data_IF_501553602643
#
_entry.id   IF_501553602643
#
_cell.length_a   1.000
_cell.length_b   1.000
_cell.length_c   1.000
_cell.angle_alpha   90.00
_cell.angle_beta   90.00
_cell.angle_gamma   90.00
#
_symmetry.space_group_name_H-M   'P 1'
#
loop_
_entity.id
_entity.type
_entity.pdbx_description
1 polymer ?
#
# COMPACT_ATOMS: atom_id res chain seq x y z
N UNK A 1 -2.23 16.69 11.41
CA UNK A 1 -2.69 17.30 10.27
C UNK A 1 -2.94 18.75 10.26
N UNK A 2 -3.79 19.12 10.78
CA UNK A 2 -4.68 20.79 10.73
C UNK A 2 -3.87 21.66 11.64
N UNK A 3 -2.66 21.49 12.48
CA UNK A 3 -1.39 22.34 12.80
C UNK A 3 -0.54 22.65 11.79
N UNK A 4 -0.29 21.42 10.85
CA UNK A 4 0.95 21.45 10.09
C UNK A 4 0.12 22.31 8.83
N UNK A 5 -0.94 22.45 8.52
CA UNK A 5 -1.64 22.64 7.03
C UNK A 5 -1.77 24.18 7.34
N UNK A 6 -2.13 24.36 9.08
CA UNK A 6 -2.14 26.06 9.14
C UNK A 6 -0.94 26.64 9.23
N UNK A 7 0.18 25.95 9.25
CA UNK A 7 1.47 26.80 9.31
C UNK A 7 1.92 26.64 7.81
N UNK A 8 1.69 25.54 7.20
CA UNK A 8 2.00 25.71 5.63
C UNK A 8 1.09 26.38 4.83
N UNK A 9 -0.10 26.61 5.00
CA UNK A 9 -0.64 28.15 4.48
C UNK A 9 -0.20 29.56 5.16
N UNK A 10 0.30 29.80 6.78
CA UNK A 10 0.88 30.76 6.71
C UNK A 10 2.26 31.13 6.66
N UNK A 11 3.12 30.06 6.58
CA UNK A 11 4.36 29.95 6.28
C UNK A 11 5.43 29.58 4.57
N UNK A 12 3.79 29.42 3.84
CA UNK A 12 4.20 28.74 2.37
C UNK A 12 4.59 28.16 2.28
N UNK A 13 5.53 27.18 2.75
CA UNK A 13 6.02 26.12 3.42
C UNK A 13 6.79 24.98 4.17
N UNK A 14 6.58 23.60 4.15
CA UNK A 14 6.90 23.29 5.51
C UNK A 14 7.15 21.84 5.29
N UNK A 15 8.55 21.75 5.55
CA UNK A 15 9.16 20.26 5.22
C UNK A 15 8.14 18.97 7.16
N UNK A 16 8.13 17.82 6.06
CA UNK A 16 7.21 16.94 6.52
C UNK A 16 8.37 15.73 6.59
N UNK A 17 8.27 14.04 7.63
CA UNK A 17 8.29 13.02 7.37
C UNK A 17 7.05 12.83 7.19
N UNK A 18 6.69 12.03 5.95
CA UNK A 18 5.22 11.06 6.36
C UNK A 18 5.36 9.47 4.95
N UNK A 19 5.04 8.60 5.03
CA UNK A 19 4.53 7.56 4.03
C UNK A 19 3.97 8.22 3.08
N UNK A 20 4.14 8.23 1.78
CA UNK A 20 3.65 8.76 0.71
C UNK A 20 3.59 7.46 -0.34
N UNK A 21 2.27 7.37 -0.56
CA UNK A 21 1.59 6.63 -1.74
C UNK A 21 1.67 7.46 -2.81
N UNK A 22 1.28 7.21 -4.17
CA UNK A 22 1.29 8.00 -5.67
C UNK A 22 0.34 6.53 -6.12
N UNK A 23 -1.00 7.67 -6.93
CA UNK A 23 -1.39 6.55 -8.04
C UNK A 23 -1.89 7.61 -9.65
N UNK A 24 -1.67 6.70 -10.33
CA UNK A 24 -2.18 7.47 -11.71
C UNK A 24 -3.45 7.85 -11.70
N UNK A 25 -4.09 8.90 -12.24
CA UNK A 25 -5.62 9.12 -12.07
C UNK A 25 -5.60 9.04 -13.69
N UNK A 26 -6.10 8.09 -14.48
CA UNK A 26 -6.02 7.65 -15.70
C UNK A 26 -6.92 8.89 -16.21
N UNK A 27 -7.89 9.47 -15.89
CA UNK A 27 -8.96 10.81 -16.51
C UNK A 27 -8.07 12.13 -16.78
N UNK A 28 -7.03 12.16 -15.70
CA UNK A 28 -6.62 13.55 -15.78
C UNK A 28 -5.06 13.24 -16.36
N UNK A 29 -4.69 11.62 -16.35
CA UNK A 29 -3.15 11.54 -16.91
C UNK A 29 -2.15 12.56 -16.25
N UNK A 30 -2.46 12.42 -14.77
CA UNK A 30 -1.13 12.76 -14.07
C UNK A 30 -1.47 11.87 -12.28
N UNK A 31 -0.34 11.92 -12.19
CA UNK A 31 -0.03 11.25 -10.76
C UNK A 31 -0.05 11.62 -9.64
N UNK A 32 -0.61 11.29 -8.71
CA UNK A 32 -1.14 12.12 -7.28
C UNK A 32 -0.70 11.33 -5.89
N UNK A 33 0.00 11.96 -5.11
CA UNK A 33 0.52 11.38 -3.76
C UNK A 33 -0.78 11.67 -2.77
N UNK A 34 -0.60 10.99 -1.87
CA UNK A 34 -1.52 10.98 -0.40
C UNK A 34 -0.44 10.01 0.44
N UNK A 35 -0.92 11.03 1.40
CA UNK A 35 0.26 11.36 2.72
C UNK A 35 -0.42 10.59 4.47
N UNK A 36 -0.19 9.22 4.30
CA UNK A 36 -0.76 8.44 5.31
C UNK A 36 -1.18 9.45 6.96
N UNK A 37 -0.15 9.77 7.16
CA UNK A 37 -0.09 10.41 8.66
C UNK A 37 -0.85 11.81 8.67
N UNK A 38 -0.67 12.49 7.42
CA UNK A 38 -1.02 13.98 7.21
C UNK A 38 -2.66 14.29 7.04
N UNK A 39 -2.87 12.66 6.33
CA UNK A 39 -4.19 12.68 6.15
C UNK A 39 -5.01 13.21 4.66
N UNK A 40 -3.36 13.89 3.98
CA UNK A 40 -3.73 14.84 2.27
C UNK A 40 -4.11 13.90 1.22
N UNK A 41 -4.45 13.68 0.08
CA UNK A 41 -4.91 13.06 -0.96
C UNK A 41 -5.34 13.99 -1.75
N UNK A 42 -4.85 13.73 -3.12
CA UNK A 42 -4.81 14.16 -4.63
C UNK A 42 -3.90 15.92 -4.27
N UNK A 43 -2.62 15.09 -3.72
CA UNK A 43 -1.68 15.79 -3.78
C UNK A 43 -0.53 16.29 -5.35
N UNK A 44 -0.90 17.06 -6.17
CA UNK A 44 -0.02 16.63 -7.49
C UNK A 44 1.49 16.56 -7.49
N UNK A 45 1.79 15.52 -7.85
CA UNK A 45 3.20 15.12 -8.28
C UNK A 45 3.94 14.79 -9.61
N UNK A 46 5.43 15.34 -9.59
CA UNK A 46 6.23 14.94 -11.39
C UNK A 46 6.04 13.96 -11.49
N UNK A 47 5.99 13.43 -12.46
CA UNK A 47 5.88 12.03 -12.96
C UNK A 47 7.39 11.16 -12.75
N UNK A 48 8.35 12.38 -12.83
CA UNK A 48 9.77 12.24 -12.83
C UNK A 48 10.50 10.85 -11.13
N UNK A 49 9.23 11.39 -10.04
CA UNK A 49 8.98 10.49 -8.75
C UNK A 49 8.65 9.10 -8.61
N UNK A 50 7.43 8.85 -9.30
CA UNK A 50 7.30 7.48 -9.59
C UNK A 50 8.35 6.52 -10.73
N UNK A 51 8.87 7.57 -11.27
CA UNK A 51 9.61 6.67 -12.31
C UNK A 51 11.01 6.40 -11.75
N UNK A 52 10.99 7.19 -10.80
CA UNK A 52 12.91 7.16 -9.89
C UNK A 52 12.48 6.17 -8.87
N UNK A 53 10.93 6.05 -8.37
CA UNK A 53 11.05 4.94 -7.15
C UNK A 53 9.86 4.39 -7.20
N UNK A 54 9.92 3.38 -7.83
CA UNK A 54 8.83 2.62 -8.11
C UNK A 54 8.09 2.29 -6.73
N UNK A 55 8.69 2.39 -5.66
CA UNK A 55 7.69 2.20 -4.65
C UNK A 55 6.72 2.92 -4.07
N UNK A 56 6.69 4.31 -4.15
CA UNK A 56 5.68 4.84 -4.79
C UNK A 56 4.46 4.50 -4.98
N UNK A 57 4.69 3.63 -6.18
CA UNK A 57 3.16 3.13 -6.94
C UNK A 57 2.58 2.00 -5.85
N UNK A 58 3.70 0.92 -4.93
CA UNK A 58 3.72 -0.31 -4.71
C UNK A 58 3.80 -0.04 -3.25
N UNK A 59 2.50 0.12 -2.71
CA UNK A 59 2.88 0.46 -1.39
C UNK A 59 3.47 1.78 -0.37
N UNK A 60 3.86 2.79 -1.23
CA UNK A 60 4.68 3.62 -0.67
C UNK A 60 6.08 3.74 0.24
N UNK A 61 6.36 4.41 0.52
CA UNK A 61 8.19 5.04 1.18
C UNK A 61 7.67 6.15 1.99
N UNK A 62 8.26 5.89 2.94
CA UNK A 62 8.63 7.30 4.11
C UNK A 62 9.83 8.18 3.25
N UNK A 63 9.17 9.28 3.76
CA UNK A 63 9.70 10.32 2.97
C UNK A 63 9.83 11.71 3.56
N UNK A 64 11.05 12.65 3.31
CA UNK A 64 11.32 14.01 3.68
C UNK A 64 10.18 14.93 2.73
N UNK A 65 9.14 15.74 3.05
CA UNK A 65 8.33 15.95 2.06
C UNK A 65 8.56 17.70 2.36
N UNK A 66 9.48 18.30 1.56
CA UNK A 66 9.25 19.58 1.50
C UNK A 66 7.59 20.06 0.84
N UNK A 67 6.36 20.77 1.62
CA UNK A 67 5.68 21.17 0.83
C UNK A 67 5.01 22.45 0.59
N UNK A 68 4.91 23.02 -0.74
CA UNK A 68 4.35 24.33 -0.68
C UNK A 68 3.11 24.52 -0.87
N UNK A 69 2.64 25.68 -0.63
CA UNK A 69 1.22 26.34 -0.46
C UNK A 69 0.83 27.46 -1.59
N UNK A 70 0.43 27.37 -2.70
CA UNK A 70 0.33 28.38 -3.11
C UNK A 70 -1.08 28.93 -3.21
N UNK A 71 -1.14 29.71 -2.50
CA UNK A 71 -2.10 31.14 -3.00
C UNK A 71 -2.44 31.50 -4.15
N UNK A 72 -3.98 31.86 -4.30
CA UNK A 72 -4.22 32.08 -5.22
C UNK A 72 -4.11 33.52 -6.42
N UNK A 73 -3.11 34.59 -5.31
CA UNK A 73 -2.41 35.08 -5.74
C UNK A 73 -1.23 35.53 -6.52
N UNK A 74 -0.57 34.88 -6.36
CA UNK A 74 0.51 34.88 -7.03
C UNK A 74 0.88 34.99 -8.76
N UNK A 75 -0.21 34.60 -9.31
CA UNK A 75 -0.08 33.81 -10.87
C UNK A 75 -0.54 35.51 -11.47
N UNK A 76 -0.25 36.79 -11.29
CA UNK A 76 -0.03 37.63 -12.13
C UNK A 76 1.31 38.24 -12.71
N UNK A 77 2.26 37.68 -12.93
CA UNK A 77 3.70 38.07 -13.89
C UNK A 77 3.66 37.36 -14.41
N UNK A 78 2.92 37.96 -16.50
CA UNK A 78 3.40 37.63 -17.46
C UNK A 78 2.50 38.00 -18.64
N UNK A 79 3.35 39.18 -19.02
CA UNK A 79 2.86 39.36 -20.14
C UNK A 79 1.16 39.61 -20.67
N UNK A 80 0.30 40.87 -20.08
CA UNK A 80 -0.98 40.79 -21.15
C UNK A 80 -0.53 41.03 -22.81
N UNK A 81 -1.24 40.09 -23.41
CA UNK A 81 -1.65 39.61 -24.79
C UNK A 81 -2.97 40.28 -24.82
N UNK A 82 -3.20 41.25 -25.34
CA UNK A 82 -4.55 42.26 -25.64
C UNK A 82 -4.92 41.29 -27.27
N UNK A 83 -5.87 40.55 -26.84
CA UNK A 83 -7.45 40.52 -28.24
C UNK A 83 -7.49 38.64 -27.18
N UNK A 84 -8.25 38.16 -26.91
CA UNK A 84 -8.70 37.08 -27.14
C UNK A 84 -9.89 37.18 -26.12
N UNK A 85 -11.08 36.80 -26.96
CA UNK A 85 -12.46 36.59 -25.88
C UNK A 85 -12.51 35.36 -24.49
N UNK A 86 -13.66 36.17 -23.58
CA UNK A 86 -13.56 35.19 -22.22
C UNK A 86 -13.89 33.48 -22.38
N UNK A 87 -13.18 33.00 -22.68
CA UNK A 87 -13.05 31.28 -22.33
C UNK A 87 -13.37 30.90 -20.91
N UNK A 88 -14.31 30.98 -20.54
CA UNK A 88 -15.19 30.28 -19.19
C UNK A 88 -14.03 29.26 -18.88
N UNK A 89 -13.07 29.61 -17.39
CA UNK A 89 -12.12 29.56 -16.60
C UNK A 89 -13.12 27.82 -16.16
N UNK A 90 -12.83 26.76 -16.56
CA UNK A 90 -13.14 25.41 -15.96
C UNK A 90 -12.09 25.55 -14.65
N UNK A 91 -12.57 26.00 -13.42
CA UNK A 91 -12.20 25.90 -12.45
C UNK A 91 -11.64 24.02 -12.15
N UNK A 92 -10.20 23.62 -12.23
CA UNK A 92 -9.61 22.40 -12.32
C UNK A 92 -9.25 22.58 -10.48
N UNK A 93 -10.50 21.40 -10.02
CA UNK A 93 -9.85 20.97 -8.74
C UNK A 93 -8.37 20.73 -8.27
N UNK A 94 -7.81 21.68 -8.22
CA UNK A 94 -6.32 21.33 -8.11
C UNK A 94 -6.06 21.15 -6.58
N UNK A 95 -5.54 20.59 -5.72
CA UNK A 95 -4.87 21.28 -4.61
C UNK A 95 -4.50 22.36 -4.48
N UNK A 96 -4.27 23.05 -3.36
CA UNK A 96 -3.33 24.63 -3.32
C UNK A 96 -1.92 23.94 -2.76
N UNK A 97 -1.63 22.74 -2.87
CA UNK A 97 -0.47 21.83 -2.08
C UNK A 97 0.10 21.67 -3.30
N UNK A 98 1.42 22.07 -3.28
CA UNK A 98 2.06 21.29 -4.05
C UNK A 98 3.23 20.72 -3.65
N UNK A 99 4.11 19.27 -4.07
CA UNK A 99 5.57 19.10 -3.80
C UNK A 99 6.17 19.40 -4.47
N UNK A 100 7.31 20.38 -3.68
CA UNK A 100 8.72 21.16 -4.18
C UNK A 100 10.24 20.06 -4.31
N UNK A 101 9.97 19.31 -3.07
CA UNK A 101 10.99 18.25 -2.84
C UNK A 101 10.29 17.32 -2.41
N UNK A 102 10.78 15.81 -2.69
CA UNK A 102 10.97 14.80 -2.14
C UNK A 102 11.42 13.82 -1.93
N UNK A 103 12.46 13.52 -0.42
CA UNK A 103 13.73 12.93 -0.66
C UNK A 103 13.13 11.04 0.53
N UNK A 104 13.31 10.37 -0.33
CA UNK A 104 13.41 8.99 0.24
C UNK A 104 13.89 8.79 1.45
N UNK A 105 13.63 8.33 2.79
CA UNK A 105 14.62 7.98 4.06
C UNK A 105 14.19 6.47 4.24
N UNK A 106 13.79 5.56 3.41
CA UNK A 106 13.81 4.23 3.21
C UNK A 106 14.59 4.08 1.85
N UNK A 107 15.23 2.38 1.66
CA UNK A 107 15.51 2.53 0.43
C UNK A 107 14.25 2.07 -0.54
N UNK A 108 14.47 2.89 -1.72
CA UNK A 108 13.31 3.23 -2.40
C UNK A 108 13.42 2.06 -3.83
N UNK A 109 14.52 1.32 -4.31
CA UNK A 109 14.73 0.18 -4.55
C UNK A 109 15.23 -1.24 -3.94
N UNK A 110 14.24 -2.52 -4.60
CA UNK A 110 14.95 -3.34 -3.72
C UNK A 110 16.03 -4.49 -4.68
N UNK A 111 16.94 -4.29 -4.77
CA UNK A 111 17.98 -5.35 -5.30
C UNK A 111 18.09 -6.49 -5.18
N UNK A 112 17.58 -7.63 -6.01
CA UNK A 112 17.39 -8.86 -5.92
C UNK A 112 18.66 -9.65 -5.62
N UNK A 113 19.36 -8.96 -6.92
CA UNK A 113 20.61 -9.74 -7.59
C UNK A 113 21.69 -9.28 -5.79
N UNK A 114 21.77 -8.13 -5.19
CA UNK A 114 22.13 -7.94 -3.89
C UNK A 114 21.88 -8.39 -2.61
N UNK A 115 20.33 -8.98 -2.24
CA UNK A 115 19.77 -9.88 -2.12
C UNK A 115 20.34 -11.36 -1.77
N UNK A 116 20.46 -11.93 -3.28
CA UNK A 116 20.74 -12.88 -3.42
C UNK A 116 22.60 -13.09 -3.33
N UNK A 117 23.23 -11.83 -3.13
CA UNK A 117 24.66 -12.51 -3.07
C UNK A 117 24.90 -12.06 -1.70
N UNK A 118 24.02 -11.93 -0.95
CA UNK A 118 24.06 -11.51 0.48
C UNK A 118 23.78 -12.89 0.95
N UNK A 119 22.78 -13.75 0.58
CA UNK A 119 22.28 -15.01 1.15
C UNK A 119 23.60 -15.91 0.72
N UNK A 120 24.34 -15.76 0.07
CA UNK A 120 25.57 -16.08 -0.07
C UNK A 120 26.65 -16.86 1.11
N UNK A 121 26.60 -15.53 2.01
CA UNK A 121 27.04 -15.49 2.96
C UNK A 121 27.09 -16.31 4.31
N UNK A 122 25.59 -16.43 3.99
CA UNK A 122 24.89 -17.25 5.64
C UNK A 122 24.71 -18.70 5.28
N UNK A 123 24.80 -19.46 6.32
CA UNK A 123 24.27 -20.47 6.42
C UNK A 123 22.95 -20.51 6.15
N UNK A 124 22.03 -22.06 6.15
CA UNK A 124 20.33 -21.84 6.32
C UNK A 124 19.83 -21.77 7.50
N UNK A 125 20.18 -21.78 8.66
CA UNK A 125 19.82 -21.48 9.62
C UNK A 125 19.79 -20.35 9.59
N UNK A 126 20.82 -19.62 9.75
CA UNK A 126 21.16 -17.99 9.96
C UNK A 126 20.57 -17.27 8.87
N UNK A 127 20.84 -17.82 7.92
CA UNK A 127 18.98 -16.84 6.77
C UNK A 127 17.91 -16.92 7.12
N UNK A 128 17.44 -18.62 7.76
CA UNK A 128 16.34 -18.36 8.31
C UNK A 128 15.81 -17.35 9.77
N UNK A 129 16.83 -17.33 10.31
CA UNK A 129 16.87 -15.99 11.29
C UNK A 129 16.97 -14.87 11.33
N UNK A 130 17.53 -14.49 9.71
CA UNK A 130 17.35 -13.04 9.52
C UNK A 130 16.12 -12.81 8.70
N UNK A 131 15.86 -14.09 8.11
CA UNK A 131 14.18 -13.41 7.81
C UNK A 131 13.06 -13.40 8.87
N UNK A 132 13.26 -14.32 10.08
CA UNK A 132 12.87 -14.20 11.28
C UNK A 132 12.68 -12.75 12.31
N UNK A 133 13.93 -12.35 12.04
CA UNK A 133 14.04 -11.04 12.72
C UNK A 133 13.31 -9.69 11.64
N UNK A 134 13.34 -9.55 10.70
CA UNK A 134 12.92 -9.13 9.64
C UNK A 134 11.15 -8.98 9.83
N UNK A 135 10.72 -9.78 10.15
CA UNK A 135 9.34 -10.06 10.92
C UNK A 135 8.69 -9.27 12.22
N UNK A 136 10.09 -9.61 12.86
CA UNK A 136 9.96 -8.73 15.03
C UNK A 136 10.36 -9.97 15.16
N UNK A 137 10.31 -11.55 14.93
CA UNK A 137 10.82 -12.52 15.70
C UNK A 137 11.96 -12.63 16.62
N UNK A 138 12.11 -12.78 17.60
CA UNK A 138 13.81 -12.65 18.27
C UNK A 138 13.31 -15.02 18.30
N UNK A 139 14.39 -14.96 17.38
CA UNK A 139 14.73 -16.39 16.89
C UNK A 139 15.97 -17.18 17.64
N UNK A 140 16.38 -16.42 18.61
CA UNK A 140 17.27 -17.28 19.90
C UNK A 140 16.15 -17.88 20.87
N UNK A 141 15.11 -17.82 21.12
CA UNK A 141 14.18 -18.37 22.16
C UNK A 141 13.13 -19.26 21.39
N UNK A 142 13.32 -19.62 19.95
CA UNK A 142 12.67 -20.36 19.44
C UNK A 142 13.41 -21.75 18.71
N UNK A 143 12.63 -23.07 18.93
CA UNK A 143 13.06 -24.21 18.93
C UNK A 143 12.95 -24.57 17.06
N UNK A 144 13.67 -24.92 16.66
CA UNK A 144 14.20 -25.97 15.12
C UNK A 144 12.65 -25.61 14.67
N UNK A 145 11.89 -26.43 14.93
CA UNK A 145 9.99 -26.51 15.03
C UNK A 145 9.39 -25.19 14.83
N UNK A 146 9.97 -24.66 15.69
CA UNK A 146 9.31 -23.41 16.06
C UNK A 146 9.17 -22.39 14.60
N UNK A 147 10.61 -22.36 14.10
CA UNK A 147 10.69 -21.18 13.45
C UNK A 147 10.19 -22.00 12.33
N UNK A 148 10.45 -23.27 11.53
CA UNK A 148 9.82 -23.43 10.13
C UNK A 148 8.69 -22.97 10.19
N UNK A 149 7.69 -23.16 11.51
CA UNK A 149 6.18 -23.06 11.49
C UNK A 149 5.88 -21.73 11.20
N UNK A 150 6.99 -20.79 11.93
CA UNK A 150 6.51 -19.37 11.51
C UNK A 150 7.06 -18.64 10.20
N UNK A 151 7.86 -19.93 9.64
CA UNK A 151 8.26 -19.34 8.49
C UNK A 151 6.81 -20.18 7.19
N UNK A 152 6.45 -21.10 7.93
CA UNK A 152 5.12 -21.60 7.06
C UNK A 152 4.09 -20.69 6.73
N UNK A 153 4.27 -19.75 7.59
CA UNK A 153 2.62 -18.59 7.68
C UNK A 153 3.06 -17.74 6.42
N UNK A 154 4.10 -17.57 5.97
CA UNK A 154 4.73 -16.65 4.69
C UNK A 154 4.47 -17.11 3.85
N UNK A 155 4.60 -18.38 3.52
CA UNK A 155 3.81 -19.34 2.06
C UNK A 155 3.14 -18.61 1.31
N UNK A 156 2.10 -18.02 1.80
CA UNK A 156 0.73 -17.49 1.18
C UNK A 156 1.48 -16.18 0.65
N UNK A 157 2.14 -15.49 0.89
CA UNK A 157 2.79 -13.95 0.59
C UNK A 157 3.58 -14.77 -0.82
N UNK A 158 4.18 -15.68 -1.12
CA UNK A 158 5.28 -15.98 -2.31
C UNK A 158 4.80 -17.04 -2.94
N UNK A 159 3.83 -18.23 -2.52
CA UNK A 159 3.67 -19.51 -3.29
C UNK A 159 2.16 -18.68 -4.06
N UNK A 160 1.82 -19.21 -5.04
CA UNK A 160 0.48 -19.58 -5.78
C UNK A 160 -0.28 -19.83 -5.34
N UNK A 161 -1.33 -19.63 -5.69
CA UNK A 161 -2.54 -20.52 -4.86
C UNK A 161 -2.53 -21.21 -3.43
N UNK A 162 -1.42 -20.92 -2.29
CA UNK A 162 -0.89 -21.85 -1.47
C UNK A 162 -2.43 -21.50 -0.28
N UNK A 163 -2.90 -22.08 0.30
CA UNK A 163 -3.98 -21.90 1.05
C UNK A 163 -3.78 -22.44 2.14
N UNK A 164 -3.34 -21.34 3.69
CA UNK A 164 -3.01 -21.63 4.70
C UNK A 164 -4.46 -22.19 5.77
N UNK A 165 -4.52 -22.63 6.89
CA UNK A 165 -5.39 -22.78 7.65
C UNK A 165 -4.59 -22.79 8.79
N UNK A 166 -4.40 -21.71 10.16
CA UNK A 166 -3.74 -22.46 11.00
C UNK A 166 -4.78 -21.58 12.18
N UNK A 167 -4.44 -22.60 13.00
CA UNK A 167 -5.18 -23.10 14.38
C UNK A 167 -4.26 -22.66 15.47
N UNK A 168 -4.71 -21.52 16.39
CA UNK A 168 -3.68 -21.73 17.67
C UNK A 168 -4.67 -20.71 18.63
N UNK A 169 -3.91 -20.59 20.15
CA UNK A 169 -4.51 -19.07 20.53
C UNK A 169 -4.18 -18.00 20.79
N UNK A 170 -4.82 -17.10 21.06
CA UNK A 170 -4.85 -15.48 20.78
C UNK A 170 -3.14 -15.31 20.98
N UNK A 171 -3.15 -14.11 20.55
CA UNK A 171 -2.10 -13.50 20.94
C UNK A 171 -0.75 -13.87 20.14
N UNK A 172 -0.63 -14.70 19.30
CA UNK A 172 0.29 -15.32 18.70
C UNK A 172 0.90 -15.12 17.52
N UNK A 173 0.79 -13.54 17.13
CA UNK A 173 1.07 -12.93 15.83
C UNK A 173 0.76 -13.74 14.63
N UNK A 174 -0.56 -14.68 14.92
CA UNK A 174 -1.24 -15.33 13.50
C UNK A 174 -1.66 -13.90 12.09
N UNK A 175 -2.40 -13.39 12.70
CA UNK A 175 -2.77 -11.61 12.11
C UNK A 175 -1.93 -10.51 11.59
N UNK A 176 -0.69 -10.61 12.67
CA UNK A 176 0.00 -9.53 12.25
C UNK A 176 1.51 -10.01 10.77
N UNK A 177 1.36 -10.98 10.82
CA UNK A 177 2.21 -11.36 9.21
C UNK A 177 1.64 -10.35 8.18
N UNK A 178 0.20 -10.56 8.05
CA UNK A 178 -1.01 -10.51 6.99
C UNK A 178 -1.19 -8.81 6.98
N UNK A 179 -1.04 -8.25 8.12
CA UNK A 179 -1.56 -6.89 8.16
C UNK A 179 0.19 -5.93 8.05
N UNK A 180 1.23 -6.41 8.60
CA UNK A 180 2.05 -5.41 8.91
C UNK A 180 3.34 -5.58 7.89
N UNK A 181 3.67 -6.90 7.68
CA UNK A 181 4.98 -7.54 6.86
C UNK A 181 4.67 -7.07 5.75
N UNK A 182 3.44 -7.44 4.55
CA UNK A 182 3.49 -7.14 3.08
C UNK A 182 2.50 -6.23 2.60
N UNK A 183 3.13 -5.22 2.12
CA UNK A 183 2.17 -4.35 1.55
C UNK A 183 1.27 -4.72 0.82
N UNK A 184 0.95 -6.10 0.09
CA UNK A 184 0.26 -6.83 -1.10
C UNK A 184 -0.73 -7.44 -0.08
N UNK A 185 -0.72 -7.82 0.81
CA UNK A 185 -1.79 -8.48 1.33
C UNK A 185 -2.84 -7.52 2.25
N UNK A 186 -3.89 -8.43 2.55
CA UNK A 186 -5.05 -7.76 3.30
C UNK A 186 -5.52 -8.66 4.26
N UNK A 187 -6.05 -7.83 5.56
CA UNK A 187 -6.97 -8.93 6.56
C UNK A 187 -7.95 -8.52 6.93
N UNK A 188 -8.99 -9.77 6.46
CA UNK A 188 -10.40 -9.30 6.30
C UNK A 188 -10.71 -9.84 7.74
N UNK A 189 -10.83 -9.01 8.70
CA UNK A 189 -11.87 -9.33 9.80
C UNK A 189 -12.99 -9.97 9.89
N UNK A 190 -13.34 -10.43 11.20
CA UNK A 190 -15.18 -11.14 10.90
C UNK A 190 -15.70 -10.46 10.47
N UNK A 191 -17.04 -10.76 9.72
CA UNK A 191 -17.75 -10.15 9.46
C UNK A 191 -18.72 -11.12 8.41
N UNK A 192 -19.99 -10.26 7.68
CA UNK A 192 -20.60 -10.90 6.40
C UNK A 192 -19.80 -10.42 5.47
N UNK A 193 -19.33 -10.93 4.98
CA UNK A 193 -18.79 -11.15 3.02
C UNK A 193 -19.27 -11.47 2.25
N UNK A 194 -19.54 -11.00 0.84
CA UNK A 194 -19.95 -11.05 -0.16
C UNK A 194 -19.55 -11.72 -1.14
N UNK A 195 -19.43 -12.07 -2.34
CA UNK A 195 -19.09 -12.67 -3.17
C UNK A 195 -18.72 -11.70 -3.90
N UNK A 196 -19.53 -10.70 -4.04
CA UNK A 196 -19.61 -9.57 -5.04
C UNK A 196 -18.11 -8.46 -4.64
N UNK A 197 -17.62 -8.71 -3.34
CA UNK A 197 -16.88 -7.96 -2.55
C UNK A 197 -15.14 -8.88 -2.78
N UNK A 198 -15.66 -10.13 -2.48
CA UNK A 198 -14.08 -10.96 -2.38
C UNK A 198 -13.69 -11.23 -4.29
N UNK A 199 -14.62 -11.24 -4.93
CA UNK A 199 -14.62 -11.56 -6.39
C UNK A 199 -14.67 -10.73 -7.26
N UNK A 200 -15.66 -10.42 -7.66
CA UNK A 200 -16.31 -9.50 -9.05
C UNK A 200 -17.67 -8.86 -8.57
N UNK A 201 -17.18 -7.64 -8.80
CA UNK A 201 -18.70 -7.00 -8.22
C UNK A 201 -19.58 -6.47 -9.71
N UNK A 202 -20.30 -7.51 -10.08
CA UNK A 202 -21.56 -7.28 -11.59
C UNK A 202 -22.08 -6.11 -11.94
N UNK A 203 -22.44 -5.60 -10.95
CA UNK A 203 -23.02 -3.90 -10.74
C UNK A 203 -22.27 -2.77 -10.94
N UNK A 204 -21.01 -2.72 -10.39
CA UNK A 204 -20.22 -1.54 -10.45
C UNK A 204 -19.16 -2.35 -11.22
N UNK A 205 -18.90 -3.46 -11.75
CA UNK A 205 -17.66 -3.76 -13.06
C UNK A 205 -16.68 -3.65 -12.44
N UNK A 206 -16.13 -4.06 -11.23
CA UNK A 206 -15.26 -4.03 -10.21
C UNK A 206 -14.79 -5.67 -9.90
N UNK A 207 -13.20 -5.47 -9.68
CA UNK A 207 -12.79 -6.70 -9.30
C UNK A 207 -12.47 -6.32 -7.66
N UNK A 208 -12.98 -7.57 -7.17
CA UNK A 208 -13.04 -8.02 -5.94
C UNK A 208 -11.41 -8.00 -4.90
N UNK A 209 -11.45 -8.16 -3.77
CA UNK A 209 -10.33 -8.56 -2.78
C UNK A 209 -9.11 -9.36 -2.99
N UNK A 210 -9.87 -10.50 -3.80
CA UNK A 210 -8.31 -11.56 -4.55
C UNK A 210 -7.94 -11.50 -6.04
N UNK A 211 -8.77 -10.39 -6.42
CA UNK A 211 -8.05 -10.03 -7.74
C UNK A 211 -7.14 -8.77 -7.81
N UNK A 212 -7.69 -7.90 -6.45
CA UNK A 212 -6.26 -6.83 -6.22
C UNK A 212 -5.35 -6.79 -5.16
N UNK A 213 -5.49 -7.94 -4.19
CA UNK A 213 -4.04 -8.49 -3.41
C UNK A 213 -3.81 -9.70 -3.57
N UNK A 214 -2.23 -10.17 -3.43
CA UNK A 214 -1.31 -11.15 -3.10
C UNK A 214 -1.96 -12.17 -2.33
N UNK A 215 -2.27 -12.10 -1.28
CA UNK A 215 -2.75 -12.47 -0.07
C UNK A 215 -3.99 -12.33 0.42
N UNK A 216 -5.12 -12.32 0.57
CA UNK A 216 -6.39 -12.10 1.19
C UNK A 216 -6.21 -12.85 2.69
N UNK A 217 -5.94 -12.67 3.70
CA UNK A 217 -6.09 -13.58 5.06
C UNK A 217 -7.31 -13.06 5.48
N UNK A 218 -8.12 -14.28 6.03
CA UNK A 218 -9.26 -13.98 7.19
C UNK A 218 -8.88 -13.80 8.43
N UNK A 219 -9.16 -13.27 9.56
CA UNK A 219 -9.53 -12.92 10.84
C UNK A 219 -10.78 -13.92 11.56
N UNK A 220 -10.77 -14.43 12.60
CA UNK A 220 -12.13 -15.34 12.90
C UNK A 220 -12.66 -15.81 11.97
N UNK A 221 -12.04 -16.71 10.81
CA UNK A 221 -13.02 -17.62 10.05
C UNK A 221 -14.08 -17.90 10.68
N UNK A 222 -14.67 -18.63 11.89
CA UNK A 222 -15.53 -19.18 12.23
C UNK A 222 -16.78 -17.98 12.18
N UNK A 223 -17.01 -16.72 12.02
CA UNK A 223 -17.35 -15.55 12.10
C UNK A 223 -18.31 -15.21 10.43
N UNK A 224 -17.50 -15.91 9.62
CA UNK A 224 -17.58 -15.36 8.34
C UNK A 224 -18.71 -16.29 7.38
N UNK A 225 -19.57 -15.24 7.08
CA UNK A 225 -20.94 -15.71 6.84
C UNK A 225 -21.27 -14.94 5.34
N UNK A 226 -21.71 -15.71 4.39
CA UNK A 226 -21.74 -15.29 2.85
C UNK A 226 -23.41 -15.58 3.08
N UNK A 227 -23.56 -14.12 2.39
CA UNK A 227 -25.23 -13.81 2.31
C UNK A 227 -25.87 -15.04 1.22
N UNK A 228 -24.90 -15.38 0.33
CA UNK A 228 -25.04 -16.02 -0.97
C UNK A 228 -24.67 -17.40 -0.84
N UNK A 229 -25.79 -18.42 -0.84
CA UNK A 229 -25.92 -19.46 -0.80
C UNK A 229 -24.98 -20.51 -1.93
N UNK A 230 -24.14 -19.49 -3.24
CA UNK A 230 -22.74 -20.23 -3.70
C UNK A 230 -21.78 -19.37 -3.17
N UNK A 231 -21.86 -18.89 -2.28
CA UNK A 231 -20.70 -17.89 -2.03
C UNK A 231 -19.38 -19.28 -1.59
N UNK A 232 -19.85 -20.26 -0.12
CA UNK A 232 -19.40 -21.23 0.29
C UNK A 232 -18.49 -22.15 -1.20
N UNK A 233 -19.18 -22.28 -2.50
CA UNK A 233 -19.10 -23.08 -3.64
C UNK A 233 -18.11 -22.15 -4.43
N UNK A 234 -18.12 -21.14 -4.88
CA UNK A 234 -17.32 -20.26 -5.56
C UNK A 234 -15.87 -20.19 -4.60
N UNK A 235 -15.91 -20.00 -3.08
CA UNK A 235 -14.54 -19.81 -2.35
C UNK A 235 -13.38 -21.28 -2.68
N UNK A 236 -14.66 -22.34 -2.60
CA UNK A 236 -13.71 -23.45 -2.93
C UNK A 236 -13.23 -23.70 -3.79
N UNK A 237 -14.01 -23.78 -4.98
CA UNK A 237 -13.54 -23.60 -6.80
C UNK A 237 -12.47 -22.93 -6.73
N UNK A 238 -12.37 -21.42 -5.88
CA UNK A 238 -11.37 -20.99 -6.13
C UNK A 238 -10.11 -21.04 -5.37
N UNK A 239 -9.86 -21.54 -4.24
CA UNK A 239 -9.23 -22.27 -3.62
C UNK A 239 -8.77 -23.51 -4.22
N UNK A 240 -9.53 -24.40 -4.89
CA UNK A 240 -8.72 -25.69 -5.29
C UNK A 240 -8.33 -25.19 -6.74
N UNK A 241 -8.78 -23.83 -7.97
CA UNK A 241 -8.04 -24.08 -8.98
C UNK A 241 -7.44 -22.58 -8.98
N UNK A 242 -7.44 -21.67 -8.52
CA UNK A 242 -6.90 -20.33 -8.19
C UNK A 242 -7.51 -19.26 -9.32
N UNK A 243 -8.66 -19.81 -10.07
CA UNK A 243 -10.08 -19.50 -10.64
C UNK A 243 -11.17 -19.11 -10.63
N UNK A 244 -12.24 -18.19 -10.73
CA UNK A 244 -13.52 -17.95 -10.63
C UNK A 244 -13.76 -17.34 -11.92
#
# INVERSE_FOLDING_TARGET
AQKVLSQLRRNGSHTIIDMVTVHLDIKKDCFFAEFSNLGLSNVPITDDYPEKYDRLLCGGIWCIVQLEYESEGDSSFGMEDFDSEPRQKKQKDVSPISIRKLTPIQMPHIDIEEVRAGRKAFTQDEWMDVMLRSCGYEPEQLNQREKWLLLARMLPLVENNFNLCELGPRSTGKSHIYKEISPNSILVSGGQTTVANLFYNMGRKTVGLVGLWDCVAFDEVAGIKFKDKDGIQIMKDYMASGSF
#
